data_IF_537144580990
#
_entry.id   IF_537144580990
#
_cell.length_a   1.000
_cell.length_b   1.000
_cell.length_c   1.000
_cell.angle_alpha   90.00
_cell.angle_beta   90.00
_cell.angle_gamma   90.00
#
_symmetry.space_group_name_H-M   'P 1'
#
loop_
_entity.id
_entity.type
_entity.pdbx_description
1 polymer ?
#
# COMPACT_ATOMS: atom_id res chain seq x y z
N UNK A 1 7.88 -11.97 43.45
CA UNK A 1 8.06 -10.64 43.87
C UNK A 1 9.36 -11.13 45.29
N UNK A 2 10.42 -10.97 44.06
CA UNK A 2 11.38 -10.99 44.65
C UNK A 2 12.82 -10.65 43.43
N UNK A 3 13.13 -9.79 42.62
CA UNK A 3 14.04 -8.95 41.55
C UNK A 3 13.79 -7.44 41.79
N UNK A 4 13.88 -6.70 42.37
CA UNK A 4 13.53 -5.33 42.43
C UNK A 4 14.56 -4.90 43.39
N UNK A 5 15.91 -5.45 44.19
CA UNK A 5 16.27 -4.97 45.81
C UNK A 5 17.91 -5.00 45.53
N UNK A 6 18.50 -5.60 43.82
CA UNK A 6 19.89 -5.46 43.35
C UNK A 6 20.31 -4.33 42.76
N UNK A 7 19.65 -3.48 42.42
CA UNK A 7 20.28 -2.39 41.06
C UNK A 7 20.13 -1.10 42.32
N UNK A 8 19.85 -0.93 43.02
CA UNK A 8 19.71 0.78 44.37
C UNK A 8 21.16 0.69 44.46
N UNK A 9 22.05 -0.21 44.73
CA UNK A 9 23.54 -0.37 45.56
C UNK A 9 24.79 0.02 44.56
N UNK A 10 24.99 0.41 43.15
CA UNK A 10 26.20 0.62 42.35
C UNK A 10 26.27 1.85 42.31
N UNK A 11 25.65 3.05 42.22
CA UNK A 11 25.32 4.05 41.19
C UNK A 11 25.02 5.18 42.57
N UNK A 12 25.94 4.72 43.48
CA UNK A 12 26.37 5.76 44.73
C UNK A 12 27.62 6.33 44.82
N UNK A 13 28.06 5.98 44.01
CA UNK A 13 30.07 6.15 44.39
C UNK A 13 30.46 7.09 43.07
N UNK A 14 29.36 8.72 43.17
CA UNK A 14 30.48 9.18 42.34
C UNK A 14 30.32 11.15 43.17
N UNK A 15 30.17 11.04 44.55
CA UNK A 15 30.10 12.32 45.18
C UNK A 15 31.73 11.78 46.28
N UNK A 16 32.36 12.59 45.84
CA UNK A 16 33.39 12.53 47.04
C UNK A 16 34.73 13.28 46.29
N UNK A 17 34.72 14.75 45.92
CA UNK A 17 36.51 15.53 45.84
C UNK A 17 36.35 16.68 45.33
N UNK A 18 35.52 17.55 46.15
CA UNK A 18 35.66 18.90 45.40
C UNK A 18 37.06 19.55 46.57
N UNK A 19 38.42 19.58 46.55
CA UNK A 19 39.35 20.36 46.76
C UNK A 19 39.30 21.85 46.65
N UNK A 20 39.30 22.30 47.60
CA UNK A 20 39.71 24.10 47.04
C UNK A 20 40.95 24.19 46.83
N UNK A 21 40.76 24.61 45.15
CA UNK A 21 41.68 25.55 44.34
C UNK A 21 41.88 26.97 44.66
N UNK A 22 43.56 26.89 45.61
CA UNK A 22 44.02 28.41 45.70
C UNK A 22 43.83 28.85 44.53
N UNK A 23 42.94 29.70 44.34
CA UNK A 23 43.39 30.91 43.64
C UNK A 23 44.58 31.82 43.70
N UNK A 24 45.81 31.46 42.94
CA UNK A 24 46.63 32.48 42.61
C UNK A 24 46.24 33.88 41.20
N UNK A 25 46.22 34.65 41.89
CA UNK A 25 46.22 36.16 40.95
C UNK A 25 47.76 36.42 40.58
N UNK A 26 47.44 35.37 39.80
CA UNK A 26 48.72 36.08 38.34
C UNK A 26 47.95 37.71 38.03
N UNK A 27 49.63 38.28 37.65
CA UNK A 27 49.05 39.90 37.52
C UNK A 27 48.66 39.77 35.96
N UNK A 28 48.48 40.79 35.63
CA UNK A 28 47.01 41.38 34.24
C UNK A 28 47.90 41.33 33.40
N UNK A 29 48.29 40.09 32.37
CA UNK A 29 48.69 40.15 31.33
C UNK A 29 47.69 40.55 30.13
N UNK A 30 48.20 41.47 29.37
CA UNK A 30 47.94 41.91 28.58
C UNK A 30 47.32 41.46 26.91
N UNK A 31 46.14 40.63 27.35
CA UNK A 31 45.04 39.45 26.04
C UNK A 31 44.59 40.73 25.62
N UNK A 32 45.45 40.44 24.38
CA UNK A 32 45.02 41.15 22.67
C UNK A 32 43.64 40.75 23.01
N UNK A 33 41.98 40.82 22.35
CA UNK A 33 41.36 40.00 22.54
C UNK A 33 41.24 38.78 20.95
N UNK A 34 41.50 37.58 21.65
CA UNK A 34 41.76 36.23 20.74
C UNK A 34 39.90 36.51 20.17
N UNK A 35 39.97 36.67 18.53
CA UNK A 35 38.84 36.72 18.12
C UNK A 35 37.36 35.47 19.03
N UNK A 36 36.57 35.67 19.18
CA UNK A 36 35.71 34.87 19.65
C UNK A 36 35.22 34.45 18.33
N UNK A 37 35.75 32.98 18.57
CA UNK A 37 34.89 32.19 17.09
C UNK A 37 33.79 32.02 17.38
N UNK A 38 33.54 33.20 16.55
CA UNK A 38 31.72 33.04 16.13
C UNK A 38 31.48 31.64 15.66
N UNK A 39 30.28 31.21 16.37
CA UNK A 39 29.72 29.66 16.25
C UNK A 39 28.90 30.35 15.16
N UNK A 40 29.19 30.29 13.56
CA UNK A 40 28.76 30.11 12.33
C UNK A 40 27.62 28.69 12.52
N UNK A 41 26.35 29.57 12.11
CA UNK A 41 25.10 28.30 12.50
C UNK A 41 25.24 28.01 11.00
N UNK A 42 24.55 26.08 10.34
CA UNK A 42 24.56 25.85 8.92
C UNK A 42 23.24 26.39 8.66
N UNK A 43 22.80 26.15 7.15
CA UNK A 43 22.17 26.32 6.71
C UNK A 43 20.02 26.13 7.07
N UNK A 44 19.25 27.30 7.42
CA UNK A 44 18.20 27.47 7.97
C UNK A 44 18.39 27.10 9.61
N UNK A 45 19.47 27.30 10.04
CA UNK A 45 20.21 27.66 11.38
C UNK A 45 20.11 29.14 11.59
N UNK A 46 19.68 29.27 13.18
CA UNK A 46 20.11 30.25 14.03
C UNK A 46 20.62 30.29 15.02
N UNK A 47 21.41 31.16 15.99
CA UNK A 47 22.60 31.28 17.00
C UNK A 47 21.24 31.87 17.93
N UNK A 48 21.37 30.52 19.09
CA UNK A 48 20.33 30.41 20.25
C UNK A 48 21.65 30.47 21.14
N UNK A 49 21.92 31.40 22.03
CA UNK A 49 22.98 31.49 22.83
C UNK A 49 24.45 30.62 21.90
N UNK A 50 24.19 29.55 22.66
CA UNK A 50 26.11 29.24 22.19
C UNK A 50 25.68 27.83 21.44
N UNK A 51 24.22 27.38 21.17
CA UNK A 51 23.71 26.35 20.57
C UNK A 51 23.41 26.95 18.75
N UNK A 52 23.21 26.64 18.07
CA UNK A 52 22.51 26.31 16.52
C UNK A 52 21.25 25.17 16.53
N UNK A 53 20.04 26.67 16.14
CA UNK A 53 18.91 25.91 16.26
C UNK A 53 18.14 26.06 15.01
N UNK A 54 17.08 25.28 14.51
CA UNK A 54 16.72 25.46 13.18
C UNK A 54 15.79 26.94 13.46
N UNK A 55 16.27 27.15 12.59
CA UNK A 55 14.73 28.85 11.81
C UNK A 55 13.44 28.15 12.14
N UNK A 56 12.71 29.37 12.81
CA UNK A 56 11.34 28.84 12.88
C UNK A 56 10.35 28.42 11.41
N UNK A 57 9.98 27.80 11.40
CA UNK A 57 9.39 26.85 9.91
C UNK A 57 9.97 25.36 9.44
N UNK A 58 11.28 25.38 10.30
CA UNK A 58 12.36 24.38 9.78
C UNK A 58 12.17 23.37 11.37
N UNK A 59 12.41 22.40 10.97
CA UNK A 59 12.86 21.30 11.81
C UNK A 59 14.04 20.56 11.59
N UNK A 60 14.62 19.69 12.31
CA UNK A 60 15.71 18.49 12.83
C UNK A 60 15.34 17.25 12.28
N UNK A 61 15.49 17.04 10.65
CA UNK A 61 15.60 15.93 10.14
C UNK A 61 17.26 15.29 9.88
N UNK A 62 17.85 14.43 10.40
CA UNK A 62 19.16 13.66 9.89
C UNK A 62 20.13 14.63 9.92
N UNK A 63 20.13 15.71 11.25
CA UNK A 63 20.78 16.04 11.58
C UNK A 63 21.17 17.61 10.63
N UNK A 64 20.15 17.73 9.81
CA UNK A 64 19.86 19.01 8.46
C UNK A 64 18.48 19.80 9.45
N UNK A 65 18.41 20.43 8.87
CA UNK A 65 16.89 21.53 9.04
C UNK A 65 16.35 21.93 8.32
N UNK A 66 15.38 21.30 7.49
CA UNK A 66 14.48 20.91 7.10
C UNK A 66 12.82 21.57 7.11
N UNK A 67 12.01 21.95 6.05
CA UNK A 67 11.12 22.43 6.00
C UNK A 67 10.31 21.79 6.89
N UNK A 68 9.22 22.26 7.95
CA UNK A 68 8.23 21.49 8.90
C UNK A 68 7.15 20.38 8.31
N UNK A 69 7.11 20.87 6.76
CA UNK A 69 5.97 20.01 6.00
C UNK A 69 7.01 18.93 5.09
N UNK A 70 8.02 18.61 5.20
CA UNK A 70 8.61 17.91 4.57
C UNK A 70 8.95 16.47 5.71
N UNK A 71 8.56 15.35 5.27
CA UNK A 71 8.87 14.06 6.00
C UNK A 71 10.08 13.70 6.08
N UNK A 72 10.46 13.12 7.78
CA UNK A 72 11.96 12.96 7.68
C UNK A 72 12.01 11.11 7.66
N UNK A 73 11.33 10.93 7.98
CA UNK A 73 10.93 9.11 7.63
C UNK A 73 9.41 8.77 7.82
N UNK A 74 9.20 7.90 6.92
CA UNK A 74 7.95 6.98 7.11
C UNK A 74 6.67 7.32 8.09
N UNK A 75 7.27 7.33 9.42
CA UNK A 75 6.31 7.66 10.85
C UNK A 75 5.91 9.28 10.45
N UNK A 76 6.52 9.71 9.74
CA UNK A 76 5.73 11.20 9.56
C UNK A 76 4.81 11.11 8.61
N UNK A 77 4.49 10.01 7.72
CA UNK A 77 3.77 9.64 6.16
C UNK A 77 2.63 9.06 7.29
N UNK A 78 1.26 9.37 7.40
CA UNK A 78 0.25 8.46 7.52
C UNK A 78 -0.36 7.78 6.07
N UNK A 79 -0.10 6.24 6.43
CA UNK A 79 -0.65 5.75 5.19
C UNK A 79 0.05 6.08 3.48
N UNK A 80 1.42 6.15 3.88
CA UNK A 80 2.66 6.55 3.04
C UNK A 80 3.77 6.12 2.88
N UNK A 81 5.16 6.56 2.49
CA UNK A 81 6.30 6.32 2.28
C UNK A 81 6.97 7.76 2.01
N UNK A 82 7.98 8.28 3.16
CA UNK A 82 8.70 9.20 2.97
C UNK A 82 9.80 8.97 1.85
N UNK A 83 9.78 9.81 0.43
CA UNK A 83 10.69 9.53 -0.37
C UNK A 83 10.94 11.69 -1.09
N UNK A 84 12.47 11.61 -0.49
CA UNK A 84 13.33 12.18 -0.45
C UNK A 84 12.16 13.53 -0.05
N UNK A 85 11.89 13.51 1.69
CA UNK A 85 11.33 14.72 1.92
C UNK A 85 9.42 14.85 1.67
N UNK A 86 9.17 14.42 0.88
CA UNK A 86 7.88 13.81 0.66
C UNK A 86 7.04 12.87 1.07
N UNK A 87 5.67 13.03 0.99
CA UNK A 87 5.08 11.37 1.85
C UNK A 87 4.54 11.55 0.42
N UNK A 88 5.05 9.93 -0.37
CA UNK A 88 4.58 9.21 -1.47
C UNK A 88 3.09 8.13 -1.14
N UNK A 89 2.59 8.55 -1.89
CA UNK A 89 1.25 7.56 -1.97
C UNK A 89 1.72 6.31 -2.76
N UNK A 90 2.03 4.89 -2.64
CA UNK A 90 2.68 3.88 -3.36
C UNK A 90 1.31 2.90 -4.10
N UNK A 91 0.28 3.23 -3.64
CA UNK A 91 -0.93 3.16 -3.84
C UNK A 91 -1.23 3.96 -5.18
N UNK A 92 -1.12 5.40 -5.26
CA UNK A 92 -1.33 6.16 -6.35
C UNK A 92 -1.24 5.39 -8.17
N UNK A 93 -2.30 5.38 -8.61
CA UNK A 93 -2.74 4.59 -9.66
C UNK A 93 -2.54 3.14 -9.98
N UNK A 94 -2.43 2.33 -8.60
CA UNK A 94 -2.49 0.84 -8.03
C UNK A 94 -3.57 0.52 -8.58
N UNK A 95 -3.78 -0.48 -9.08
CA UNK A 95 -4.96 -1.23 -9.79
C UNK A 95 -4.59 -2.58 -8.92
N UNK A 96 -5.38 -2.99 -7.60
CA UNK A 96 -5.04 -4.58 -6.89
C UNK A 96 -6.29 -5.20 -7.94
N UNK A 97 -5.94 -6.45 -7.97
CA UNK A 97 -7.14 -7.59 -8.46
C UNK A 97 -8.30 -7.62 -7.62
N UNK A 98 -9.27 -8.00 -7.94
CA UNK A 98 -10.60 -8.27 -6.90
C UNK A 98 -10.61 -8.76 -5.63
N UNK A 99 -10.98 -8.22 -4.36
CA UNK A 99 -10.87 -8.70 -2.89
C UNK A 99 -9.02 -8.33 -3.03
N UNK A 100 -8.44 -7.26 -3.72
CA UNK A 100 -7.39 -6.79 -2.57
C UNK A 100 -7.20 -5.22 -2.81
N UNK A 101 -6.27 -5.29 -1.44
CA UNK A 101 -6.07 -3.54 -1.56
C UNK A 101 -4.84 -3.56 -1.70
N UNK A 102 -3.98 -2.25 -1.52
CA UNK A 102 -2.74 -1.63 -1.79
C UNK A 102 -2.45 -1.61 -0.38
N UNK A 103 -1.65 -2.08 0.32
CA UNK A 103 -0.53 -1.53 0.98
C UNK A 103 0.44 -0.43 0.92
N UNK A 104 -0.33 0.94 1.70
CA UNK A 104 0.29 1.70 1.42
C UNK A 104 1.54 2.02 1.93
N UNK A 105 2.27 0.90 2.53
CA UNK A 105 3.96 0.66 2.88
C UNK A 105 4.73 0.51 1.96
N UNK A 106 3.54 -0.83 1.69
CA UNK A 106 4.81 -1.61 0.45
C UNK A 106 4.79 -1.61 -0.82
N UNK A 107 3.71 -0.98 -1.01
CA UNK A 107 2.78 -0.67 -2.44
C UNK A 107 2.53 -1.76 -2.70
N UNK A 108 2.35 -3.03 -2.18
CA UNK A 108 1.88 -4.26 -2.55
C UNK A 108 0.15 -4.44 -2.67
N UNK A 109 -0.26 -5.69 -3.28
CA UNK A 109 -1.82 -5.34 -3.21
C UNK A 109 -1.72 -6.97 -2.55
N UNK A 110 -2.76 -6.55 -1.21
CA UNK A 110 -2.47 -7.92 0.09
C UNK A 110 -4.33 -8.20 -0.40
N UNK A 111 -4.63 -9.37 0.46
CA UNK A 111 -6.27 -10.07 0.79
C UNK A 111 -6.73 -8.66 1.44
N UNK A 112 -7.62 -8.40 1.05
CA UNK A 112 -8.52 -7.30 1.99
C UNK A 112 -8.96 -7.85 3.13
N UNK A 113 -9.66 -7.38 4.48
CA UNK A 113 -10.16 -8.33 5.59
C UNK A 113 -11.38 -8.72 4.89
N UNK A 114 -11.67 -9.97 5.60
CA UNK A 114 -12.32 -11.14 5.10
C UNK A 114 -12.47 -11.67 4.59
N UNK A 115 -11.34 -11.37 3.88
CA UNK A 115 -10.58 -12.51 2.33
C UNK A 115 -8.74 -13.51 2.79
N UNK A 116 -8.66 -14.44 2.35
CA UNK A 116 -7.97 -15.25 2.35
C UNK A 116 -7.21 -15.86 0.75
N UNK A 117 -5.71 -15.52 0.98
CA UNK A 117 -4.88 -15.80 -0.48
C UNK A 117 -5.16 -17.29 -0.42
N UNK A 118 -5.61 -17.78 -1.72
CA UNK A 118 -5.74 -19.06 -2.37
C UNK A 118 -4.63 -19.76 -3.01
N UNK A 119 -3.89 -20.46 -2.87
CA UNK A 119 -2.91 -20.71 -3.77
C UNK A 119 -3.20 -21.29 -5.13
N UNK A 120 -4.06 -22.40 -4.92
CA UNK A 120 -5.04 -23.48 -5.95
C UNK A 120 -5.55 -22.22 -6.83
N UNK A 121 -5.89 -21.14 -6.47
CA UNK A 121 -6.76 -20.30 -7.46
C UNK A 121 -6.05 -19.28 -7.83
N UNK A 122 -5.58 -19.05 -7.36
CA UNK A 122 -4.29 -17.80 -7.61
C UNK A 122 -5.01 -16.61 -7.32
N UNK A 123 -5.68 -16.19 -6.38
CA UNK A 123 -6.41 -15.14 -5.74
C UNK A 123 -6.62 -14.85 -4.87
N UNK A 124 -7.05 -13.96 -4.34
CA UNK A 124 -8.14 -13.75 -2.41
C UNK A 124 -9.47 -14.21 -2.89
N UNK A 125 -9.80 -15.16 -1.47
CA UNK A 125 -11.01 -15.51 -1.96
C UNK A 125 -11.65 -14.99 -0.85
N UNK A 126 -13.04 -14.93 -0.26
CA UNK A 126 -13.49 -14.77 0.98
C UNK A 126 -13.06 -16.19 2.00
N UNK A 127 -13.05 -15.38 3.32
CA UNK A 127 -12.58 -16.89 4.11
C UNK A 127 -13.30 -17.76 4.67
N UNK A 128 -14.67 -18.00 3.93
CA UNK A 128 -15.58 -18.51 4.24
C UNK A 128 -15.76 -19.96 2.77
N UNK A 129 -15.10 -19.61 1.90
CA UNK A 129 -14.87 -20.26 0.51
C UNK A 129 -13.94 -21.07 0.68
N UNK A 130 -13.61 -22.21 -0.06
CA UNK A 130 -12.90 -23.17 -0.11
C UNK A 130 -12.37 -22.60 -1.63
N UNK A 131 -10.70 -23.18 -0.90
CA UNK A 131 -9.81 -22.31 -1.67
C UNK A 131 -9.36 -24.11 -2.53
N UNK A 132 -9.05 -25.12 -1.95
CA UNK A 132 -9.19 -26.19 -2.75
C UNK A 132 -10.11 -27.38 -1.81
N UNK A 133 -9.64 -28.76 -2.35
CA UNK A 133 -10.53 -30.04 -1.80
C UNK A 133 -10.66 -30.25 -0.29
N UNK A 134 -9.15 -30.00 0.17
CA UNK A 134 -9.02 -30.26 1.86
C UNK A 134 -9.98 -29.05 2.60
N UNK A 135 -10.58 -27.88 2.00
CA UNK A 135 -11.44 -26.72 2.47
C UNK A 135 -12.53 -27.82 2.51
N UNK A 136 -13.20 -28.76 2.19
CA UNK A 136 -14.58 -29.62 1.78
C UNK A 136 -15.06 -30.55 2.53
N UNK A 137 -13.96 -31.26 3.49
CA UNK A 137 -14.03 -31.86 4.68
C UNK A 137 -12.99 -32.21 4.99
N UNK A 138 -13.17 -32.29 6.58
CA UNK A 138 -11.92 -32.69 7.40
C UNK A 138 -12.11 -34.49 7.85
N UNK A 139 -13.17 -34.83 7.45
CA UNK A 139 -13.41 -36.16 7.87
C UNK A 139 -14.30 -37.07 7.19
N UNK A 140 -15.14 -36.62 5.62
CA UNK A 140 -15.37 -37.62 5.25
C UNK A 140 -15.32 -37.22 3.60
N UNK A 141 -14.84 -38.71 2.56
CA UNK A 141 -15.09 -38.64 0.99
C UNK A 141 -16.07 -38.30 0.91
N UNK A 142 -15.96 -37.27 -0.49
CA UNK A 142 -17.17 -37.42 -1.11
C UNK A 142 -17.17 -35.88 -1.89
N UNK A 143 -16.58 -34.76 -1.13
CA UNK A 143 -16.63 -33.34 -1.59
C UNK A 143 -15.55 -32.80 -2.59
N UNK A 144 -15.87 -31.79 -3.65
CA UNK A 144 -15.07 -31.00 -4.30
C UNK A 144 -15.26 -29.77 -3.92
N UNK A 145 -14.10 -28.89 -4.22
CA UNK A 145 -14.13 -27.41 -3.79
C UNK A 145 -14.68 -27.34 -5.69
N UNK A 146 -15.69 -26.54 -5.77
CA UNK A 146 -15.92 -25.70 -7.00
C UNK A 146 -14.95 -24.47 -7.12
N UNK A 147 -14.08 -24.36 -7.88
CA UNK A 147 -13.19 -22.79 -7.93
C UNK A 147 -14.14 -22.17 -8.73
N UNK A 148 -13.26 -20.77 -7.89
CA UNK A 148 -14.39 -19.51 -7.89
C UNK A 148 -13.77 -18.95 -9.81
N UNK A 149 -14.98 -18.64 -10.30
CA UNK A 149 -15.13 -18.17 -11.42
C UNK A 149 -15.54 -16.81 -11.58
N UNK A 150 -14.84 -16.11 -12.01
CA UNK A 150 -15.40 -14.35 -11.93
C UNK A 150 -15.76 -14.24 -13.90
N UNK A 151 -16.88 -13.58 -13.86
CA UNK A 151 -17.55 -13.67 -15.15
C UNK A 151 -18.13 -11.78 -15.51
N UNK A 152 -18.23 -11.29 -16.63
CA UNK A 152 -18.49 -10.25 -16.67
C UNK A 152 -19.75 -10.29 -17.54
N UNK A 153 -20.81 -9.58 -17.51
CA UNK A 153 -22.24 -9.52 -18.42
C UNK A 153 -21.78 -8.44 -19.26
N UNK A 154 -21.36 -9.34 -20.72
CA UNK A 154 -21.31 -8.41 -21.89
C UNK A 154 -22.24 -8.26 -22.89
N UNK A 155 -23.17 -7.11 -22.80
CA UNK A 155 -24.20 -6.60 -23.91
C UNK A 155 -23.90 -6.01 -25.30
N UNK A 156 -24.60 -6.66 -26.17
CA UNK A 156 -24.32 -5.86 -27.62
C UNK A 156 -26.08 -5.14 -27.67
N UNK A 157 -26.18 -4.42 -28.87
CA UNK A 157 -27.16 -3.76 -29.16
C UNK A 157 -28.30 -3.39 -28.07
N UNK A 158 -27.68 -2.40 -27.63
CA UNK A 158 -28.59 -1.80 -26.35
C UNK A 158 -29.30 -2.96 -25.36
N UNK A 159 -28.27 -3.67 -25.35
CA UNK A 159 -28.46 -4.35 -24.07
C UNK A 159 -29.40 -5.76 -24.62
N UNK A 160 -29.94 -5.61 -25.74
CA UNK A 160 -30.53 -6.86 -26.94
C UNK A 160 -29.90 -8.24 -26.43
N UNK A 161 -28.59 -8.51 -26.72
CA UNK A 161 -28.33 -9.16 -26.73
C UNK A 161 -27.04 -9.75 -25.64
N UNK A 162 -26.96 -10.44 -24.32
CA UNK A 162 -26.49 -10.50 -23.13
C UNK A 162 -25.97 -11.52 -23.00
N UNK A 163 -24.76 -11.75 -22.85
CA UNK A 163 -23.61 -13.16 -22.20
C UNK A 163 -23.08 -12.35 -21.16
N UNK A 164 -22.94 -13.64 -20.10
CA UNK A 164 -21.29 -13.85 -19.28
C UNK A 164 -20.28 -14.06 -19.77
N UNK A 165 -19.30 -14.09 -19.98
CA UNK A 165 -17.94 -14.02 -20.60
C UNK A 165 -17.15 -14.12 -19.22
N UNK A 166 -16.52 -15.38 -19.18
CA UNK A 166 -15.56 -15.56 -18.16
C UNK A 166 -14.51 -15.07 -17.98
N UNK A 167 -13.39 -14.39 -16.97
CA UNK A 167 -12.48 -13.94 -16.99
C UNK A 167 -11.30 -14.91 -17.28
N UNK A 168 -10.24 -14.42 -18.03
CA UNK A 168 -9.05 -15.37 -18.89
C UNK A 168 -9.51 -16.15 -19.74
N UNK A 169 -10.89 -15.88 -20.24
CA UNK A 169 -11.23 -17.06 -21.07
C UNK A 169 -12.06 -16.54 -22.20
N UNK A 170 -11.82 -16.83 -23.75
CA UNK A 170 -12.66 -16.23 -24.48
C UNK A 170 -13.97 -15.95 -24.76
N UNK A 171 -14.73 -15.30 -24.80
CA UNK A 171 -16.31 -15.50 -25.09
C UNK A 171 -16.61 -15.02 -26.32
N UNK A 172 -17.42 -15.53 -27.09
CA UNK A 172 -17.60 -15.17 -28.15
C UNK A 172 -19.53 -14.75 -28.22
N UNK A 173 -19.50 -13.63 -28.98
CA UNK A 173 -20.80 -13.23 -29.06
C UNK A 173 -21.06 -13.04 -30.52
N UNK A 174 -22.08 -13.16 -31.17
CA UNK A 174 -23.06 -12.86 -32.52
C UNK A 174 -23.82 -11.76 -32.72
N UNK A 175 -23.89 -11.21 -33.05
CA UNK A 175 -24.52 -9.34 -33.32
C UNK A 175 -24.87 -9.60 -35.10
N UNK A 176 -26.28 -9.91 -35.92
CA UNK A 176 -26.45 -9.74 -36.70
C UNK A 176 -25.30 -10.26 -37.52
N UNK A 177 -25.51 -11.68 -37.82
CA UNK A 177 -24.05 -11.74 -38.38
C UNK A 177 -22.48 -11.79 -37.93
N UNK A 178 -22.14 -10.90 -37.68
CA UNK A 178 -20.49 -10.48 -36.96
C UNK A 178 -20.33 -10.80 -35.76
N UNK A 179 -19.36 -11.70 -35.70
CA UNK A 179 -19.09 -12.31 -34.67
C UNK A 179 -17.53 -11.69 -33.59
N UNK A 180 -18.24 -11.53 -32.43
CA UNK A 180 -16.77 -10.66 -31.57
C UNK A 180 -16.56 -11.40 -30.80
N UNK A 181 -15.26 -11.45 -30.24
CA UNK A 181 -14.33 -12.28 -29.80
C UNK A 181 -14.20 -11.18 -28.47
N UNK A 182 -14.69 -11.38 -26.73
CA UNK A 182 -14.17 -10.76 -25.56
C UNK A 182 -13.43 -11.57 -24.61
N UNK A 183 -12.57 -10.87 -24.18
CA UNK A 183 -11.56 -12.02 -24.00
C UNK A 183 -11.28 -10.37 -22.61
N UNK A 184 -11.96 -10.66 -21.31
CA UNK A 184 -11.33 -10.04 -19.94
C UNK A 184 -9.99 -10.33 -19.43
N UNK A 185 -8.79 -9.69 -19.57
CA UNK A 185 -7.41 -10.15 -18.88
C UNK A 185 -7.75 -10.01 -17.26
N UNK A 186 -7.96 -8.82 -17.16
CA UNK A 186 -8.07 -8.72 -15.25
C UNK A 186 -9.28 -8.28 -15.22
N UNK A 187 -9.90 -8.52 -13.71
CA UNK A 187 -10.74 -7.70 -12.82
C UNK A 187 -10.27 -7.07 -11.76
N UNK A 188 -10.75 -5.66 -11.38
CA UNK A 188 -9.51 -4.54 -10.45
C UNK A 188 -10.87 -4.47 -9.08
N UNK A 189 -10.35 -4.26 -7.94
CA UNK A 189 -11.11 -3.86 -7.05
C UNK A 189 -11.85 -2.41 -7.46
N UNK A 190 -13.03 -1.61 -7.13
CA UNK A 190 -13.00 -0.51 -7.70
C UNK A 190 -14.14 -0.99 -8.65
N UNK A 191 -14.52 -2.46 -9.62
CA UNK A 191 -15.17 -2.87 -10.67
C UNK A 191 -14.32 -2.01 -12.15
N UNK A 192 -13.18 -2.22 -11.91
CA UNK A 192 -12.46 -1.72 -13.32
C UNK A 192 -12.14 -3.25 -14.07
N UNK A 193 -11.85 -3.21 -15.54
CA UNK A 193 -11.24 -4.36 -15.80
C UNK A 193 -10.49 -4.02 -17.14
N UNK A 194 -9.21 -5.18 -17.44
CA UNK A 194 -8.93 -5.01 -18.97
C UNK A 194 -9.65 -5.84 -19.88
N UNK A 195 -9.59 -5.86 -20.91
CA UNK A 195 -10.66 -6.19 -21.89
C UNK A 195 -9.99 -6.19 -23.13
N UNK A 196 -10.02 -7.16 -24.09
CA UNK A 196 -9.91 -7.25 -25.63
C UNK A 196 -10.79 -7.80 -25.99
N UNK A 197 -11.10 -6.63 -27.01
CA UNK A 197 -12.59 -7.35 -28.15
C UNK A 197 -12.14 -7.52 -29.58
N UNK A 198 -12.06 -8.82 -30.10
CA UNK A 198 -11.43 -8.49 -31.26
C UNK A 198 -9.69 -8.20 -31.99
N UNK A 199 -9.02 -8.75 -30.64
CA UNK A 199 -7.76 -8.47 -30.14
C UNK A 199 -7.23 -7.28 -29.91
N UNK A 200 -8.24 -6.10 -29.94
CA UNK A 200 -8.08 -5.10 -29.61
C UNK A 200 -7.94 -4.49 -28.21
N UNK A 201 -7.03 -3.96 -27.51
CA UNK A 201 -7.08 -3.86 -26.31
C UNK A 201 -7.66 -2.47 -25.53
N UNK A 202 -8.39 -2.84 -24.86
CA UNK A 202 -9.04 -2.04 -23.90
C UNK A 202 -8.94 -1.90 -22.25
N UNK A 203 -8.40 -0.76 -21.23
CA UNK A 203 -8.01 -0.66 -20.19
C UNK A 203 -8.80 -0.06 -19.28
N UNK A 204 -8.63 -0.13 -18.42
CA UNK A 204 -8.94 0.19 -16.99
C UNK A 204 -10.44 0.67 -17.42
N UNK A 205 -11.73 -0.02 -17.97
CA UNK A 205 -12.94 0.12 -17.85
C UNK A 205 -13.61 -0.20 -17.06
N UNK A 206 -14.78 0.70 -16.64
CA UNK A 206 -14.99 0.42 -15.21
C UNK A 206 -16.52 0.09 -16.08
N UNK A 207 -17.23 -1.07 -14.52
CA UNK A 207 -18.39 -1.61 -15.07
C UNK A 207 -19.50 -1.43 -13.51
N UNK A 208 -20.68 -0.70 -14.17
CA UNK A 208 -21.29 -0.66 -15.43
C UNK A 208 -20.38 -0.07 -16.31
N UNK A 209 -20.56 -0.03 -17.85
CA UNK A 209 -19.55 0.85 -18.35
C UNK A 209 -19.96 0.36 -20.19
N UNK A 210 -19.14 1.48 -20.75
CA UNK A 210 -19.42 1.07 -22.29
C UNK A 210 -18.14 1.02 -23.19
N UNK A 211 -17.86 0.40 -24.69
CA UNK A 211 -16.70 0.47 -24.85
C UNK A 211 -17.24 0.66 -26.61
N UNK A 212 -16.67 1.37 -27.41
CA UNK A 212 -16.58 1.78 -28.34
C UNK A 212 -15.96 0.99 -29.50
N UNK A 213 -16.47 0.14 -29.99
CA UNK A 213 -15.32 -0.87 -30.96
C UNK A 213 -15.12 -0.16 -32.79
N UNK A 214 -15.95 0.63 -32.58
CA UNK A 214 -16.15 1.30 -33.90
C UNK A 214 -16.82 2.20 -33.59
N UNK A 215 -17.58 2.87 -35.20
CA UNK A 215 -18.85 4.13 -35.29
C UNK A 215 -20.61 3.48 -35.11
N UNK A 216 -20.18 1.96 -35.31
CA UNK A 216 -21.66 1.64 -35.27
C UNK A 216 -21.77 0.10 -34.25
N UNK A 217 -20.67 -0.50 -33.80
CA UNK A 217 -20.57 -1.16 -32.68
C UNK A 217 -19.68 -0.81 -31.08
N UNK A 218 -20.87 -0.73 -30.30
CA UNK A 218 -20.75 -0.63 -29.00
C UNK A 218 -21.00 -1.78 -28.17
N UNK A 219 -20.06 -2.23 -27.09
CA UNK A 219 -20.56 -3.51 -26.04
C UNK A 219 -20.40 -2.42 -24.86
N UNK A 220 -21.82 -2.98 -24.08
CA UNK A 220 -22.09 -2.12 -22.52
C UNK A 220 -21.25 -3.64 -21.66
N UNK A 221 -20.63 -3.01 -20.66
CA UNK A 221 -20.23 -4.07 -19.44
C UNK A 221 -21.23 -3.33 -18.32
N UNK A 222 -21.78 -4.66 -17.93
CA UNK A 222 -23.49 -4.15 -16.61
C UNK A 222 -22.66 -4.84 -15.39
N UNK A 223 -22.31 -5.66 -15.04
CA UNK A 223 -22.04 -6.91 -13.96
C UNK A 223 -21.35 -7.38 -14.22
N UNK A 224 -20.23 -7.48 -12.45
CA UNK A 224 -19.63 -8.94 -12.40
C UNK A 224 -20.37 -9.75 -11.41
N UNK A 225 -20.17 -10.90 -12.19
CA UNK A 225 -20.45 -12.36 -11.34
C UNK A 225 -19.53 -12.93 -10.67
N UNK A 226 -19.34 -13.63 -9.58
CA UNK A 226 -18.37 -14.84 -8.80
C UNK A 226 -19.32 -15.77 -8.31
N UNK A 227 -19.14 -16.62 -9.27
CA UNK A 227 -19.85 -18.23 -8.65
C UNK A 227 -18.36 -19.16 -8.21
N UNK A 228 -18.98 -19.87 -7.45
CA UNK A 228 -18.00 -21.40 -6.81
C UNK A 228 -17.80 -21.01 -5.76
N UNK A 229 -16.17 -21.33 -5.59
CA UNK A 229 -16.04 -21.23 -4.28
C UNK A 229 -16.59 -21.98 -2.98
N UNK A 230 -17.41 -22.88 -3.38
CA UNK A 230 -18.14 -23.71 -2.67
C UNK A 230 -18.26 -25.38 -2.23
N UNK A 231 -18.21 -25.96 -1.95
CA UNK A 231 -18.25 -27.23 -1.70
C UNK A 231 -19.14 -28.22 -1.79
N UNK A 232 -19.36 -28.78 -3.13
CA UNK A 232 -20.17 -29.78 -3.80
C UNK A 232 -19.95 -31.47 -3.45
N UNK A 233 -20.75 -32.01 -3.25
CA UNK A 233 -21.12 -33.81 -3.49
C UNK A 233 -20.76 -33.27 -4.71
N UNK A 234 -19.74 -34.71 -5.24
CA UNK A 234 -19.57 -35.32 -6.64
C UNK A 234 -20.93 -35.99 -6.88
N UNK A 235 -21.21 -35.22 -8.33
CA UNK A 235 -22.39 -36.06 -9.21
C UNK A 235 -21.86 -36.84 -9.68
#
# INVERSE_FOLDING_TARGET
MKLISTLLVTLLILISACTPTQVQTEPAQNITPQPVQRLECGENQLLQGTQCVCQEGYKVCNKQCVPESYCCSNTDCENSICDNGVCKNTCENKYCPINQVCDPTSGECACKPSTKWCDKQQQCIGVKLCCNNADCDNRKEGKSCNDIVQSVDVCLDGNKFCKFVQVQKAGHLDLNGEKFEVYFENLYEGNYTDLQINGKPFQKILIPGKVTIDKNNQVSLRNIKMLGGVCQEFR
#
